data_IF_259168245886
#
_entry.id   IF_259168245886
#
_cell.length_a   1.000
_cell.length_b   1.000
_cell.length_c   1.000
_cell.angle_alpha   90.00
_cell.angle_beta   90.00
_cell.angle_gamma   90.00
#
_symmetry.space_group_name_H-M   'P 1'
#
loop_
_entity.id
_entity.type
_entity.pdbx_description
1 polymer ?
#
# COMPACT_ATOMS: atom_id res chain seq x y z
N UNK A 1 -14.79 -5.97 -15.75
CA UNK A 1 -15.69 -7.01 -15.11
C UNK A 1 -16.15 -7.55 -16.14
N UNK A 2 -15.91 -9.00 -16.53
CA UNK A 2 -16.69 -10.04 -17.49
C UNK A 2 -18.23 -9.90 -16.94
N UNK A 3 -19.23 -9.96 -18.24
CA UNK A 3 -20.26 -9.80 -18.06
C UNK A 3 -20.96 -10.49 -16.83
N UNK A 4 -20.55 -12.25 -17.22
CA UNK A 4 -20.81 -13.29 -16.33
C UNK A 4 -20.31 -12.79 -14.87
N UNK A 5 -19.33 -12.64 -14.45
CA UNK A 5 -19.00 -12.09 -12.40
C UNK A 5 -19.93 -10.71 -12.57
N UNK A 6 -20.12 -10.19 -13.51
CA UNK A 6 -21.18 -8.90 -13.29
C UNK A 6 -22.50 -9.57 -12.85
N UNK A 7 -23.01 -10.28 -13.41
CA UNK A 7 -24.07 -10.84 -13.22
C UNK A 7 -24.49 -11.99 -12.28
N UNK A 8 -23.40 -12.93 -11.24
CA UNK A 8 -22.46 -12.87 -10.83
C UNK A 8 -23.18 -12.46 -9.57
N UNK A 9 -22.47 -11.38 -9.14
CA UNK A 9 -22.59 -10.23 -7.98
C UNK A 9 -23.98 -9.80 -7.74
N UNK A 10 -25.08 -9.36 -9.01
CA UNK A 10 -26.17 -9.31 -9.00
C UNK A 10 -26.79 -9.94 -8.33
N UNK A 11 -27.02 -11.15 -8.83
CA UNK A 11 -27.71 -12.33 -8.55
C UNK A 11 -27.67 -12.85 -6.88
N UNK A 12 -25.85 -12.79 -6.24
CA UNK A 12 -25.78 -12.65 -4.52
C UNK A 12 -25.95 -11.38 -4.02
N UNK A 13 -25.80 -10.01 -4.59
CA UNK A 13 -26.51 -9.15 -3.70
C UNK A 13 -27.51 -7.86 -4.75
N UNK A 14 -28.56 -8.69 -4.69
CA UNK A 14 -29.50 -7.29 -5.76
C UNK A 14 -29.75 -6.20 -5.29
N UNK A 15 -29.61 -5.73 -4.31
CA UNK A 15 -29.76 -4.69 -3.53
C UNK A 15 -29.02 -3.27 -3.63
N UNK A 16 -27.45 -3.90 -4.44
CA UNK A 16 -26.23 -2.84 -4.44
C UNK A 16 -27.05 -1.71 -5.46
N UNK A 17 -26.38 -0.55 -5.02
CA UNK A 17 -26.92 0.60 -6.03
C UNK A 17 -26.07 0.54 -7.70
N UNK A 18 -27.37 1.03 -8.16
CA UNK A 18 -26.72 0.69 -9.66
C UNK A 18 -25.32 2.01 -9.87
N UNK A 19 -25.12 2.86 -8.94
CA UNK A 19 -23.78 3.91 -9.37
C UNK A 19 -22.73 3.00 -9.00
N UNK A 20 -22.91 2.05 -7.65
CA UNK A 20 -21.50 1.12 -7.73
C UNK A 20 -21.42 -0.06 -8.67
N UNK A 21 -22.30 -0.26 -9.53
CA UNK A 21 -22.39 -1.78 -10.23
C UNK A 21 -22.09 -1.31 -11.47
N UNK A 22 -22.86 -0.10 -11.63
CA UNK A 22 -21.38 0.69 -13.17
C UNK A 22 -20.31 0.94 -12.65
N UNK A 23 -20.06 1.31 -11.89
CA UNK A 23 -18.08 1.69 -11.40
C UNK A 23 -17.03 0.27 -11.43
N UNK A 24 -17.77 -0.51 -10.61
CA UNK A 24 -17.18 -1.99 -10.54
C UNK A 24 -17.74 -2.25 -12.19
N UNK A 25 -18.37 -2.27 -12.79
CA UNK A 25 -18.78 -3.31 -14.23
C UNK A 25 -17.35 -2.40 -15.13
N UNK A 26 -17.04 -0.93 -15.02
CA UNK A 26 -16.09 -0.37 -15.94
C UNK A 26 -14.54 -0.38 -15.28
N UNK A 27 -14.37 -0.86 -13.96
CA UNK A 27 -13.02 -0.39 -13.54
C UNK A 27 -12.35 -1.52 -12.46
N UNK A 28 -13.71 -2.16 -12.12
CA UNK A 28 -13.66 -3.73 -11.26
C UNK A 28 -13.26 -3.60 -9.98
N UNK A 29 -12.25 -3.98 -9.01
CA UNK A 29 -11.52 -3.60 -7.90
C UNK A 29 -10.27 -2.88 -8.41
N UNK A 30 -10.34 -1.53 -7.52
CA UNK A 30 -9.52 -0.34 -7.56
C UNK A 30 -8.99 0.32 -6.58
N UNK A 31 -7.49 0.62 -6.62
CA UNK A 31 -6.32 1.12 -5.36
C UNK A 31 -6.33 2.62 -5.80
N UNK A 32 -6.58 3.63 -5.52
CA UNK A 32 -6.33 4.64 -6.37
C UNK A 32 -5.89 5.99 -5.19
N UNK A 33 -4.85 6.49 -5.67
CA UNK A 33 -4.09 7.79 -4.91
C UNK A 33 -3.08 6.71 -4.27
N UNK A 34 -1.82 6.23 -4.40
CA UNK A 34 -0.92 5.67 -3.76
C UNK A 34 -0.21 6.59 -2.89
N UNK A 35 0.01 6.72 -1.68
CA UNK A 35 1.00 7.44 -0.96
C UNK A 35 1.75 6.76 -0.29
N UNK A 36 3.32 6.76 -0.14
CA UNK A 36 4.26 6.21 0.23
C UNK A 36 3.30 4.46 -0.39
N UNK A 37 3.68 3.55 1.16
CA UNK A 37 3.05 2.21 1.26
C UNK A 37 1.73 1.94 1.20
N UNK A 38 0.63 2.90 1.28
CA UNK A 38 -0.60 2.94 1.66
C UNK A 38 -1.44 3.68 0.46
N UNK A 39 -3.03 3.27 0.12
CA UNK A 39 -3.93 3.89 -1.50
C UNK A 39 -5.18 4.67 -0.55
N UNK A 40 -5.27 5.70 -0.70
CA UNK A 40 -5.79 6.47 -0.03
C UNK A 40 -7.56 6.16 -0.42
N UNK A 41 -7.60 5.45 -1.49
CA UNK A 41 -9.24 5.53 -1.79
C UNK A 41 -9.14 4.08 -2.47
N UNK A 42 -9.48 2.77 -1.81
CA UNK A 42 -10.39 1.90 -2.55
C UNK A 42 -11.75 1.55 -2.59
N UNK A 43 -11.97 0.70 -3.81
CA UNK A 43 -13.00 0.19 -4.19
C UNK A 43 -12.64 -1.35 -4.35
N UNK A 44 -13.82 -2.41 -3.20
CA UNK A 44 -13.48 -3.56 -3.52
C UNK A 44 -14.75 -4.45 -4.19
N UNK A 45 -14.25 -5.17 -5.35
CA UNK A 45 -15.01 -5.78 -5.89
C UNK A 45 -14.84 -7.49 -6.18
N UNK A 46 -15.25 -7.92 -5.64
CA UNK A 46 -17.11 -8.07 -5.19
C UNK A 46 -16.71 -7.33 -3.55
N UNK A 47 -17.73 -6.80 -2.96
CA UNK A 47 -17.97 -6.29 -1.65
C UNK A 47 -17.45 -7.25 -0.83
N UNK A 48 -16.89 -6.87 0.39
CA UNK A 48 -16.39 -8.45 1.66
C UNK A 48 -17.91 -8.10 2.88
N UNK A 49 -18.48 -9.31 2.80
CA UNK A 49 -19.19 -9.51 3.72
C UNK A 49 -18.98 -9.15 5.17
N UNK A 50 -19.41 -8.28 6.18
CA UNK A 50 -18.86 -8.08 7.72
C UNK A 50 -20.13 -8.18 8.72
N UNK A 51 -19.86 -8.58 9.61
CA UNK A 51 -20.81 -8.58 10.90
C UNK A 51 -20.05 -7.28 11.73
N UNK A 52 -20.71 -6.30 12.09
CA UNK A 52 -20.23 -4.99 12.58
C UNK A 52 -20.70 -5.64 14.32
N UNK A 53 -19.67 -4.63 15.46
CA UNK A 53 -20.01 -5.41 16.63
C UNK A 53 -21.37 -5.15 17.42
N UNK A 54 -22.36 -4.65 16.95
CA UNK A 54 -23.99 -4.62 17.10
C UNK A 54 -24.67 -5.99 16.47
N UNK A 55 -24.19 -6.47 15.78
CA UNK A 55 -24.67 -7.52 14.95
C UNK A 55 -25.12 -6.94 13.67
N UNK A 56 -25.06 -5.89 13.28
CA UNK A 56 -25.06 -5.65 12.29
C UNK A 56 -24.32 -6.33 11.03
N UNK A 57 -25.46 -6.95 9.84
CA UNK A 57 -24.70 -7.24 8.70
C UNK A 57 -24.50 -5.93 7.76
N UNK A 58 -23.27 -5.93 7.22
CA UNK A 58 -22.94 -4.77 5.89
C UNK A 58 -21.99 -5.39 4.88
N UNK A 59 -22.02 -4.87 4.24
CA UNK A 59 -20.98 -4.98 2.60
C UNK A 59 -20.11 -3.62 2.67
N UNK A 60 -18.65 -4.43 3.12
CA UNK A 60 -18.02 -3.54 3.08
C UNK A 60 -17.27 -3.27 1.52
N UNK A 61 -17.16 -2.02 1.09
CA UNK A 61 -17.66 -1.68 -0.31
C UNK A 61 -16.14 -0.80 -0.67
N UNK A 62 -15.68 -0.69 0.31
CA UNK A 62 -14.12 0.38 0.37
C UNK A 62 -13.63 1.10 1.38
N UNK A 63 -12.86 1.86 0.82
CA UNK A 63 -12.22 2.90 1.93
C UNK A 63 -11.56 3.92 1.73
N UNK A 64 -10.98 4.71 2.65
CA UNK A 64 -11.01 6.43 2.67
C UNK A 64 -10.56 6.27 3.41
N UNK A 65 -8.82 6.74 3.20
CA UNK A 65 -7.50 6.70 4.30
C UNK A 65 -7.86 5.31 5.56
N UNK A 66 -7.69 5.12 6.80
CA UNK A 66 -8.33 4.24 7.62
C UNK A 66 -9.93 3.92 7.46
N UNK A 67 -10.52 4.67 7.18
CA UNK A 67 -11.82 4.80 7.10
C UNK A 67 -12.73 3.72 6.23
N UNK A 68 -13.38 2.92 6.71
CA UNK A 68 -14.55 1.83 5.68
C UNK A 68 -15.49 2.42 5.30
N UNK A 69 -16.02 1.89 4.33
CA UNK A 69 -17.25 2.57 4.02
C UNK A 69 -18.04 1.25 3.59
N UNK A 70 -19.10 1.65 3.84
CA UNK A 70 -20.30 0.08 4.06
C UNK A 70 -21.72 0.01 3.29
N UNK A 71 -21.98 -0.49 2.67
CA UNK A 71 -23.98 -0.45 2.28
C UNK A 71 -24.71 -1.73 3.65
N UNK A 72 -25.49 -1.02 3.85
CA UNK A 72 -26.24 -2.40 4.72
C UNK A 72 -26.95 -3.29 3.80
N UNK A 73 -26.62 -4.48 4.55
CA UNK A 73 -27.19 -5.90 3.74
C UNK A 73 -28.20 -5.79 3.64
N UNK A 74 -29.30 -5.58 4.40
CA UNK A 74 -30.70 -5.31 4.72
C UNK A 74 -31.74 -4.52 4.14
N UNK A 75 -30.79 -3.49 3.22
CA UNK A 75 -31.98 -2.74 2.54
C UNK A 75 -32.58 -3.25 1.60
N UNK A 76 -33.63 -3.43 1.52
CA UNK A 76 -34.54 -4.31 0.47
C UNK A 76 -34.77 -3.37 -0.54
N UNK A 77 -35.03 -2.16 -0.19
CA UNK A 77 -34.91 -1.15 -1.46
C UNK A 77 -34.80 -1.36 -2.89
N UNK A 78 -35.13 -2.25 -4.00
CA UNK A 78 -34.50 -2.37 -5.12
C UNK A 78 -34.34 -0.86 -6.09
N UNK A 79 -33.29 -0.97 -6.31
CA UNK A 79 -32.35 -0.06 -7.03
C UNK A 79 -32.47 1.81 -7.29
N UNK A 80 -32.75 1.78 -5.82
CA UNK A 80 -32.41 3.21 -5.21
C UNK A 80 -31.29 3.10 -4.64
N UNK A 81 -30.62 4.51 -4.94
CA UNK A 81 -29.04 4.47 -4.43
C UNK A 81 -29.44 4.07 -2.99
N UNK A 82 -27.94 3.41 -2.29
CA UNK A 82 -27.93 3.46 -0.87
C UNK A 82 -27.21 4.32 -0.46
N UNK A 83 -27.31 5.12 1.05
CA UNK A 83 -26.30 5.88 1.66
C UNK A 83 -25.14 5.23 2.00
N UNK A 84 -24.02 5.41 2.00
CA UNK A 84 -23.14 4.95 1.93
C UNK A 84 -22.52 5.13 4.24
N UNK A 85 -22.33 3.92 4.72
CA UNK A 85 -22.03 4.32 5.70
C UNK A 85 -20.49 3.99 6.27
N UNK A 86 -20.50 5.01 7.50
CA UNK A 86 -18.61 4.87 7.65
C UNK A 86 -18.47 4.47 9.54
N UNK A 87 -17.53 3.62 9.70
CA UNK A 87 -17.36 3.38 10.90
C UNK A 87 -16.38 4.69 11.80
N UNK A 88 -17.03 4.94 12.75
CA UNK A 88 -16.04 6.21 14.04
C UNK A 88 -15.05 5.32 14.56
N UNK A 89 -14.36 5.70 15.82
CA UNK A 89 -13.27 5.28 16.26
C UNK A 89 -14.36 4.08 17.83
N UNK A 90 -15.67 4.39 17.80
CA UNK A 90 -16.24 4.29 18.95
C UNK A 90 -16.94 2.78 18.22
N UNK A 91 -16.62 2.49 17.12
CA UNK A 91 -17.45 1.16 16.40
C UNK A 91 -19.18 1.82 16.13
N UNK A 92 -19.63 2.90 15.88
CA UNK A 92 -20.54 3.63 15.45
C UNK A 92 -20.94 3.53 14.07
N UNK A 93 -21.91 3.48 13.04
CA UNK A 93 -22.32 3.38 11.76
C UNK A 93 -22.77 4.72 11.54
N UNK A 94 -22.09 5.79 10.85
CA UNK A 94 -22.95 7.15 10.49
C UNK A 94 -23.15 7.02 9.13
N UNK A 95 -24.13 7.97 8.42
CA UNK A 95 -23.74 8.03 6.81
C UNK A 95 -22.62 9.12 6.67
N UNK A 96 -21.74 8.59 5.81
CA UNK A 96 -20.72 9.35 4.88
C UNK A 96 -20.99 9.75 4.16
N UNK A 97 -22.20 9.29 3.12
CA UNK A 97 -22.73 10.11 1.69
C UNK A 97 -24.31 9.47 1.49
N UNK A 98 -24.88 10.22 0.83
CA UNK A 98 -26.05 9.87 0.25
C UNK A 98 -25.47 8.59 -1.19
N UNK A 99 -24.96 8.42 -1.33
CA UNK A 99 -24.72 7.55 -2.63
C UNK A 99 -23.59 6.93 -2.76
N UNK A 100 -22.72 5.73 -3.28
CA UNK A 100 -21.87 5.62 -3.85
C UNK A 100 -20.88 6.67 -4.53
N UNK A 101 -21.66 6.93 -5.60
CA UNK A 101 -21.40 8.20 -6.39
C UNK A 101 -20.88 8.85 -5.76
N UNK A 102 -21.69 10.01 -4.42
CA UNK A 102 -20.90 11.46 -4.17
C UNK A 102 -20.03 10.78 -3.24
N UNK A 103 -20.02 9.59 -2.54
CA UNK A 103 -18.94 9.11 -1.84
C UNK A 103 -17.46 9.01 -3.05
N UNK A 104 -17.65 8.37 -3.43
CA UNK A 104 -16.17 8.01 -4.52
C UNK A 104 -16.17 9.69 -5.00
N UNK A 105 -16.28 10.43 -5.07
CA UNK A 105 -16.41 11.51 -5.87
C UNK A 105 -15.80 12.73 -4.89
N UNK A 106 -16.07 12.65 -3.75
CA UNK A 106 -16.23 13.47 -2.63
C UNK A 106 -14.48 12.82 -1.93
N UNK A 107 -14.45 11.17 -1.53
CA UNK A 107 -13.15 10.83 -1.46
C UNK A 107 -11.65 10.90 -2.58
N UNK A 108 -12.69 11.14 -3.67
CA UNK A 108 -11.15 11.32 -4.56
C UNK A 108 -10.81 12.93 -4.72
N UNK A 109 -11.97 13.81 -4.00
CA UNK A 109 -11.25 14.81 -4.24
C UNK A 109 -10.63 15.07 -2.83
N UNK A 110 -10.92 14.81 -1.62
CA UNK A 110 -10.34 14.53 -0.07
C UNK A 110 -8.42 14.20 -0.93
N UNK A 111 -8.78 12.94 -0.86
CA UNK A 111 -7.48 12.61 -1.79
C UNK A 111 -6.30 13.33 -2.62
N UNK A 112 -6.87 13.54 -3.51
CA UNK A 112 -6.31 14.51 -4.53
C UNK A 112 -5.48 15.86 -3.55
N UNK A 113 -6.31 16.49 -2.49
CA UNK A 113 -5.95 17.10 -1.85
C UNK A 113 -4.75 17.17 -0.64
N UNK A 114 -4.26 15.95 -0.94
CA UNK A 114 -3.14 15.16 -0.05
C UNK A 114 -2.06 15.65 -1.12
N UNK A 115 -1.86 16.15 -2.56
CA UNK A 115 -0.58 15.78 -3.54
C UNK A 115 -0.73 17.30 -3.88
N UNK A 116 0.60 18.25 -3.60
CA UNK A 116 0.69 19.38 -4.21
C UNK A 116 0.47 19.72 -5.54
N UNK A 117 0.21 21.08 -6.21
CA UNK A 117 0.47 21.08 -7.53
C UNK A 117 1.30 20.48 -8.36
N UNK A 118 2.52 20.86 -7.97
CA UNK A 118 3.38 20.09 -8.50
C UNK A 118 3.75 18.30 -8.52
N UNK A 119 3.02 17.67 -7.47
CA UNK A 119 2.90 16.47 -7.49
C UNK A 119 2.33 15.75 -8.12
N UNK A 120 0.94 16.19 -8.22
CA UNK A 120 -0.30 16.17 -9.05
C UNK A 120 -0.14 16.59 -10.70
N UNK A 121 0.63 17.12 -10.88
CA UNK A 121 0.74 17.70 -12.20
C UNK A 121 2.40 16.46 -13.20
N UNK A 122 2.75 16.12 -11.77
CA UNK A 122 3.75 14.90 -12.62
C UNK A 122 2.69 13.16 -12.34
N UNK A 123 1.62 13.20 -11.83
CA UNK A 123 0.95 12.07 -11.93
C UNK A 123 -0.04 11.89 -12.91
N UNK A 124 -0.61 13.26 -13.44
CA UNK A 124 -0.92 13.67 -14.43
C UNK A 124 0.01 13.35 -15.86
N UNK A 125 1.19 14.13 -16.19
CA UNK A 125 2.29 13.68 -17.04
C UNK A 125 2.86 12.56 -17.10
N UNK A 126 2.30 11.55 -16.15
CA UNK A 126 3.43 10.83 -15.93
C UNK A 126 4.98 11.15 -15.12
N UNK A 127 5.10 9.93 -14.07
CA UNK A 127 6.58 10.39 -13.48
C UNK A 127 8.14 10.12 -14.74
N UNK A 128 8.24 11.85 -14.49
CA UNK A 128 9.97 11.64 -14.37
C UNK A 128 10.87 10.17 -15.13
N UNK A 129 10.90 9.89 -15.98
CA UNK A 129 11.98 8.54 -15.95
C UNK A 129 13.34 8.78 -14.92
N UNK A 130 13.57 7.96 -14.88
CA UNK A 130 15.03 7.64 -14.07
C UNK A 130 16.19 8.64 -14.85
N UNK A 131 16.91 9.48 -14.04
CA UNK A 131 18.05 9.90 -14.67
C UNK A 131 19.33 9.09 -14.77
N UNK A 132 20.50 9.53 -15.09
CA UNK A 132 21.45 8.31 -15.50
C UNK A 132 22.20 8.43 -14.12
N UNK A 133 22.11 9.08 -13.00
CA UNK A 133 22.51 8.90 -11.41
C UNK A 133 21.54 7.34 -10.97
N UNK A 134 20.33 8.04 -11.44
CA UNK A 134 18.83 6.75 -10.96
C UNK A 134 19.00 5.79 -11.17
N UNK A 135 19.39 5.77 -12.58
CA UNK A 135 19.57 4.24 -13.14
C UNK A 135 21.00 3.43 -12.86
N UNK A 136 21.82 4.11 -12.46
CA UNK A 136 23.40 3.30 -11.93
C UNK A 136 22.41 2.67 -10.22
N UNK A 137 21.74 3.25 -9.66
CA UNK A 137 21.49 3.00 -8.22
C UNK A 137 20.46 2.01 -8.91
N UNK A 138 19.55 1.76 -9.79
CA UNK A 138 18.77 0.63 -9.86
C UNK A 138 19.51 -0.68 -10.27
N UNK A 139 21.12 -0.16 -10.72
CA UNK A 139 21.48 -1.71 -11.69
C UNK A 139 22.59 -1.93 -10.37
N UNK A 140 22.78 -0.95 -9.72
CA UNK A 140 23.79 -1.67 -7.87
C UNK A 140 22.95 -2.15 -7.43
N UNK A 141 21.65 -1.56 -6.81
CA UNK A 141 20.65 -2.94 -6.11
C UNK A 141 20.51 -4.13 -6.82
N UNK A 142 20.36 -4.43 -7.94
CA UNK A 142 20.34 -5.43 -8.44
C UNK A 142 21.53 -6.48 -8.40
N UNK A 143 22.48 -5.96 -7.94
CA UNK A 143 23.68 -6.68 -7.92
C UNK A 143 24.41 -6.72 -6.25
N UNK A 144 24.02 -5.98 -5.51
CA UNK A 144 24.16 -6.07 -4.42
C UNK A 144 22.98 -7.41 -3.32
N UNK A 145 24.23 -8.40 -2.96
CA UNK A 145 22.96 -9.94 -2.65
C UNK A 145 22.93 -8.96 -0.62
N UNK A 146 22.18 -9.92 -0.46
CA UNK A 146 21.65 -10.21 0.87
C UNK A 146 21.24 -11.17 1.34
N UNK A 147 21.51 -11.55 2.83
CA UNK A 147 20.71 -12.69 3.49
C UNK A 147 20.82 -12.28 5.32
N UNK A 148 19.61 -12.43 5.80
CA UNK A 148 19.69 -12.99 7.11
C UNK A 148 20.72 -13.73 7.58
N UNK A 149 21.29 -14.01 8.68
CA UNK A 149 22.30 -14.56 9.66
C UNK A 149 21.91 -14.88 10.80
N UNK A 150 21.26 -14.03 11.41
CA UNK A 150 20.21 -14.44 12.47
C UNK A 150 19.95 -13.19 13.29
N UNK A 151 20.52 -12.79 14.43
CA UNK A 151 20.40 -11.71 15.65
C UNK A 151 21.64 -11.83 16.31
N UNK A 152 21.58 -10.44 16.71
CA UNK A 152 22.58 -9.85 18.27
C UNK A 152 22.45 -10.74 19.64
N UNK A 153 23.11 -10.45 20.32
CA UNK A 153 22.53 -10.37 21.67
C UNK A 153 21.53 -9.34 22.18
N UNK A 154 21.36 -8.13 21.51
CA UNK A 154 20.66 -7.13 21.80
C UNK A 154 19.43 -7.44 21.08
N UNK A 155 19.38 -8.28 20.18
CA UNK A 155 17.98 -8.61 19.36
C UNK A 155 17.68 -8.10 18.48
N UNK A 156 19.16 -7.68 17.44
CA UNK A 156 19.09 -6.47 16.57
C UNK A 156 19.14 -7.61 15.15
N UNK A 157 18.74 -7.78 14.11
CA UNK A 157 18.89 -8.15 12.92
C UNK A 157 20.00 -8.38 12.73
N UNK A 158 21.09 -9.34 12.18
CA UNK A 158 22.00 -8.91 11.50
C UNK A 158 22.21 -10.09 10.28
N UNK A 159 22.45 -8.96 9.32
CA UNK A 159 22.39 -9.60 8.04
C UNK A 159 23.88 -9.45 7.13
N UNK A 160 24.06 -10.32 6.50
CA UNK A 160 25.17 -10.23 5.50
C UNK A 160 24.80 -9.47 4.24
N UNK A 161 25.80 -8.57 4.01
CA UNK A 161 25.55 -8.04 2.44
C UNK A 161 26.66 -7.78 1.85
N UNK A 162 26.48 -8.02 0.58
CA UNK A 162 27.59 -8.67 -0.73
C UNK A 162 27.39 -7.59 -1.41
N UNK A 163 28.19 -6.52 -2.09
CA UNK A 163 28.05 -5.15 -2.75
C UNK A 163 28.70 -6.08 -3.92
N UNK A 164 28.16 -6.76 -5.03
CA UNK A 164 28.59 -6.99 -6.50
C UNK A 164 28.55 -5.57 -7.54
N UNK A 165 28.31 -4.67 -7.24
CA UNK A 165 28.04 -3.70 -8.28
C UNK A 165 29.75 -2.88 -8.12
N UNK A 166 29.21 -1.77 -8.65
CA UNK A 166 30.50 -0.83 -9.05
C UNK A 166 30.85 0.36 -8.35
N UNK A 167 28.75 0.37 -7.76
CA UNK A 167 29.00 1.50 -6.83
C UNK A 167 28.74 1.47 -5.61
N UNK A 168 29.34 2.28 -4.48
CA UNK A 168 28.90 1.63 -3.00
C UNK A 168 27.84 3.20 -2.74
N UNK A 169 26.55 2.12 -2.48
CA UNK A 169 25.16 3.02 -1.93
C UNK A 169 25.05 3.14 -0.55
N UNK A 170 24.26 4.28 -0.39
CA UNK A 170 24.98 4.79 1.65
C UNK A 170 24.12 3.94 2.43
N UNK A 171 23.00 3.36 1.42
CA UNK A 171 21.94 2.67 2.05
C UNK A 171 20.91 1.36 1.09
N UNK A 172 20.49 0.10 2.10
CA UNK A 172 20.11 -0.79 0.93
C UNK A 172 18.23 -0.78 1.25
N UNK A 173 17.00 -0.54 0.64
CA UNK A 173 15.81 -0.53 1.20
C UNK A 173 15.81 -2.62 1.07
N UNK A 174 15.21 -3.20 1.78
CA UNK A 174 14.64 -3.94 1.98
C UNK A 174 13.09 -4.16 2.35
N UNK A 175 12.47 -5.28 2.37
CA UNK A 175 10.97 -5.75 2.81
C UNK A 175 11.33 -6.47 3.96
N UNK A 176 10.11 -5.82 5.14
CA UNK A 176 9.72 -6.77 6.06
C UNK A 176 8.47 -6.98 6.72
N UNK A 177 8.12 -8.28 6.74
CA UNK A 177 7.28 -8.67 7.23
C UNK A 177 7.53 -9.19 8.80
N UNK A 178 5.99 -8.63 10.01
CA UNK A 178 5.90 -9.31 11.24
C UNK A 178 4.65 -10.28 10.74
N UNK A 179 4.69 -11.30 11.70
CA UNK A 179 4.11 -12.61 11.90
C UNK A 179 2.72 -12.20 12.86
N UNK A 180 3.07 -11.88 14.27
CA UNK A 180 2.49 -11.11 15.28
C UNK A 180 2.94 -10.30 15.91
N UNK A 181 2.70 -8.90 16.08
CA UNK A 181 1.19 -8.54 15.13
C UNK A 181 1.63 -8.51 13.84
N UNK A 182 0.45 -8.67 12.58
CA UNK A 182 0.73 -8.72 10.64
C UNK A 182 1.14 -7.29 10.96
N UNK A 183 2.42 -7.31 10.39
CA UNK A 183 2.78 -5.49 10.13
C UNK A 183 3.43 -6.18 8.74
N UNK A 184 3.57 -5.15 7.73
CA UNK A 184 4.01 -4.93 6.61
C UNK A 184 4.90 -3.92 6.49
N UNK A 185 6.48 -3.87 5.88
CA UNK A 185 6.83 -2.69 6.15
C UNK A 185 8.09 -2.98 5.11
N UNK A 186 8.92 -2.02 5.37
CA UNK A 186 10.53 -1.73 4.71
C UNK A 186 11.80 -1.32 6.02
N UNK A 187 12.94 -1.63 6.11
CA UNK A 187 13.97 -1.25 6.41
C UNK A 187 14.88 -0.66 5.61
N UNK A 188 15.76 0.17 6.19
CA UNK A 188 16.89 0.93 5.57
C UNK A 188 18.29 0.11 6.26
N UNK A 189 19.14 -0.83 5.21
CA UNK A 189 20.58 -1.09 5.92
C UNK A 189 21.51 0.03 5.28
N UNK A 190 22.11 0.52 6.61
CA UNK A 190 23.44 1.66 6.46
C UNK A 190 24.39 0.46 5.82
N UNK A 191 24.76 0.89 4.63
CA UNK A 191 26.11 -0.50 3.98
C UNK A 191 26.81 0.87 3.01
N UNK A 192 27.01 2.05 3.36
CA UNK A 192 28.05 2.69 2.72
C UNK A 192 29.89 2.59 2.95
N UNK A 193 29.68 1.59 4.50
CA UNK A 193 31.00 1.46 4.47
C UNK A 193 31.22 -0.76 3.52
N UNK A 194 30.27 -1.09 2.64
CA UNK A 194 30.35 -2.33 1.73
C UNK A 194 30.54 -1.50 0.40
N UNK A 195 31.84 -1.51 0.14
CA UNK A 195 32.11 -1.38 -0.79
C UNK A 195 32.34 -2.24 -1.88
N UNK A 196 32.62 -1.82 -3.49
CA UNK A 196 32.74 -2.82 -4.27
C UNK A 196 33.31 -3.63 -4.36
N UNK A 197 32.79 -5.33 -4.17
CA UNK A 197 33.39 -6.60 -4.41
C UNK A 197 33.92 -6.68 -2.21
N UNK A 198 33.17 -6.05 -1.85
CA UNK A 198 33.26 -6.57 -0.57
C UNK A 198 31.77 -7.14 0.26
N UNK A 199 32.09 -7.65 1.32
CA UNK A 199 31.06 -8.77 2.28
C UNK A 199 31.23 -8.24 3.15
N UNK A 200 30.25 -7.40 3.99
CA UNK A 200 29.95 -7.21 5.39
C UNK A 200 28.80 -7.42 6.31
N UNK A 201 28.94 -8.21 7.51
CA UNK A 201 27.45 -8.09 8.55
C UNK A 201 27.26 -6.47 9.02
N UNK A 202 26.10 -5.95 8.69
CA UNK A 202 25.18 -5.22 9.37
C UNK A 202 23.81 -5.55 9.82
N UNK A 203 24.04 -5.33 10.96
CA UNK A 203 23.25 -4.93 12.33
C UNK A 203 22.24 -3.71 12.12
N UNK A 204 21.06 -4.39 12.79
CA UNK A 204 19.65 -3.13 12.13
C UNK A 204 19.22 -3.39 13.25
N UNK A 205 18.41 -2.55 14.44
CA UNK A 205 16.94 -2.71 15.48
C UNK A 205 15.90 -3.22 14.32
N UNK A 206 15.65 -2.93 13.39
CA UNK A 206 14.54 -2.90 12.85
C UNK A 206 13.16 -3.17 13.20
N UNK A 207 12.04 -3.80 14.01
CA UNK A 207 11.16 -3.75 14.80
C UNK A 207 11.15 -4.62 15.83
N UNK A 208 12.25 -4.44 16.28
CA UNK A 208 12.81 -5.64 18.23
C UNK A 208 11.67 -5.14 18.96
N UNK A 209 11.27 -4.14 18.96
CA UNK A 209 10.64 -3.08 19.89
C UNK A 209 8.95 -3.58 19.86
N UNK A 210 8.57 -3.89 18.59
CA UNK A 210 7.21 -4.42 18.12
C UNK A 210 6.79 -6.12 17.70
N UNK A 211 7.87 -6.49 16.97
CA UNK A 211 7.82 -7.86 16.86
C UNK A 211 9.12 -8.73 17.17
N UNK A 212 9.14 -9.89 17.90
CA UNK A 212 9.83 -11.20 18.38
C UNK A 212 10.33 -11.41 17.26
N UNK A 213 12.13 -11.91 17.31
CA UNK A 213 12.97 -11.95 16.44
C UNK A 213 12.52 -13.50 15.85
N UNK A 214 11.88 -14.57 15.96
CA UNK A 214 10.89 -15.36 15.61
C UNK A 214 10.00 -15.52 14.47
N UNK A 215 9.19 -13.94 14.76
CA UNK A 215 7.98 -13.74 13.80
C UNK A 215 8.35 -12.78 12.96
N UNK A 216 9.85 -12.34 12.96
CA UNK A 216 10.40 -11.40 11.60
C UNK A 216 11.31 -12.41 10.70
N UNK A 217 10.41 -11.47 9.35
CA UNK A 217 10.79 -12.49 7.96
C UNK A 217 11.25 -10.90 7.37
N UNK A 218 12.30 -11.37 6.11
CA UNK A 218 13.17 -10.43 5.98
C UNK A 218 13.09 -10.65 3.63
N UNK A 219 12.48 -10.02 3.22
CA UNK A 219 12.37 -10.27 1.65
C UNK A 219 12.87 -9.02 0.34
N UNK A 220 13.23 -9.33 -0.20
CA UNK A 220 14.00 -8.63 -1.30
C UNK A 220 12.62 -7.67 -1.99
N UNK A 221 12.83 -6.37 -1.43
CA UNK A 221 11.99 -5.53 -2.78
C UNK A 221 12.27 -5.72 -3.63
N UNK A 222 11.13 -5.36 -4.71
CA UNK A 222 11.29 -5.25 -6.49
C UNK A 222 12.13 -4.26 -6.79
N UNK A 223 12.43 -4.14 -7.98
CA UNK A 223 13.09 -3.37 -8.35
C UNK A 223 12.46 -1.88 -8.61
N UNK A 224 12.95 -0.74 -7.77
CA UNK A 224 12.27 0.91 -8.55
C UNK A 224 11.65 0.75 -9.42
N UNK A 225 10.55 1.66 -9.49
CA UNK A 225 9.75 2.19 -10.50
C UNK A 225 10.02 3.57 -10.20
N UNK A 226 9.98 4.87 -11.49
CA UNK A 226 10.32 5.85 -11.08
C UNK A 226 9.01 6.22 -10.17
N UNK A 227 8.33 5.87 -10.18
CA UNK A 227 6.82 6.42 -9.47
C UNK A 227 7.06 6.07 -8.19
N UNK A 228 8.29 5.28 -7.58
CA UNK A 228 8.36 4.70 -6.12
C UNK A 228 9.73 5.21 -5.75
N UNK A 229 10.67 5.53 -6.51
CA UNK A 229 12.04 5.85 -5.89
C UNK A 229 11.98 6.81 -4.82
N UNK A 230 10.91 7.55 -3.72
CA UNK A 230 10.91 8.18 -2.63
C UNK A 230 10.35 7.35 -1.65
N UNK A 231 10.19 5.53 -1.71
CA UNK A 231 9.91 4.89 -0.89
C UNK A 231 11.46 4.43 -0.50
N UNK A 232 12.55 4.33 -1.57
CA UNK A 232 13.84 3.69 -1.58
C UNK A 232 14.87 4.68 -0.79
N UNK A 233 15.51 4.38 0.20
CA UNK A 233 16.57 5.33 0.70
C UNK A 233 17.83 5.60 -0.11
N UNK A 234 17.71 4.50 -0.91
CA UNK A 234 18.94 4.81 -1.77
C UNK A 234 19.00 6.48 -2.62
N UNK A 235 17.89 6.65 -2.85
CA UNK A 235 17.71 7.91 -3.49
C UNK A 235 17.51 9.08 -3.26
N UNK A 236 17.68 9.26 -1.59
CA UNK A 236 17.71 10.30 -0.71
C UNK A 236 18.67 11.36 -0.57
N UNK A 237 19.98 10.50 -0.78
CA UNK A 237 21.14 11.79 -1.13
C UNK A 237 21.85 11.89 -2.04
N UNK A 238 20.78 11.77 -3.61
CA UNK A 238 21.18 12.38 -4.65
C UNK A 238 21.02 13.77 -5.20
N UNK A 239 22.67 14.14 -4.69
CA UNK A 239 22.33 16.05 -4.62
C UNK A 239 21.80 16.10 -6.08
N UNK A 240 20.71 16.67 -6.27
CA UNK A 240 19.87 17.32 -7.56
C UNK A 240 20.58 18.71 -7.84
N UNK A 241 22.15 18.46 -7.96
CA UNK A 241 22.72 19.32 -8.66
C UNK A 241 22.22 19.54 -10.05
#
# INVERSE_FOLDING_TARGET
>A
MEDDELRALQKKYPYLPDSYLEFVSKFGSVKLYKKRSYYEVGVLCPPEEITFPNGEKLLMVGHFDDSRAFFKSTCTSPKSELPVLGDDEECNLEKIADSFYNWIVKRCEDARNFYTDLEWDRIKNNPYSFNDKELEIVEARKKIKWRKIGFSNDGDVRILVRNESNLTLPFLTIGFRGKNPAIEGSIWLPISHVIPGQEYIVEHSGYKEYISTENSEFYHLPDPTPEEKDIFWEFRDIDIS
#
